data_IF_906890014894
#
_entry.id   IF_906890014894
#
_cell.length_a   1.000
_cell.length_b   1.000
_cell.length_c   1.000
_cell.angle_alpha   90.00
_cell.angle_beta   90.00
_cell.angle_gamma   90.00
#
_symmetry.space_group_name_H-M   'P 1'
#
loop_
_entity.id
_entity.type
_entity.pdbx_description
1 polymer ?
#
# COMPACT_ATOMS: atom_id res chain seq x y z
N UNK A 1 -26.58 -31.42 15.61
CA UNK A 1 -26.00 -30.34 15.73
C UNK A 1 -25.95 -30.11 14.73
N UNK A 2 -26.52 -28.59 14.15
CA UNK A 2 -26.27 -27.67 13.08
C UNK A 2 -25.94 -26.18 13.19
N UNK A 3 -25.12 -25.77 12.37
CA UNK A 3 -24.73 -24.53 12.59
C UNK A 3 -24.23 -23.82 11.25
N UNK A 4 -25.32 -22.75 10.95
CA UNK A 4 -25.69 -21.91 10.09
C UNK A 4 -24.94 -20.49 10.53
N UNK A 5 -24.29 -20.23 9.55
CA UNK A 5 -23.67 -18.62 9.39
C UNK A 5 -24.50 -18.09 8.06
N UNK A 6 -25.15 -16.51 8.36
CA UNK A 6 -25.79 -15.92 7.31
C UNK A 6 -26.77 -16.60 6.39
N UNK A 7 -27.46 -17.68 7.51
CA UNK A 7 -28.36 -19.04 6.86
C UNK A 7 -27.99 -20.28 5.81
N UNK A 8 -26.43 -19.69 5.52
CA UNK A 8 -26.00 -21.14 5.01
C UNK A 8 -25.43 -22.41 6.05
N UNK A 9 -25.08 -23.06 5.59
CA UNK A 9 -25.36 -24.49 6.37
C UNK A 9 -23.34 -24.38 6.62
N UNK A 10 -22.50 -23.99 7.84
CA UNK A 10 -21.41 -24.29 8.25
C UNK A 10 -20.85 -25.94 8.00
N UNK A 11 -19.67 -25.90 7.45
CA UNK A 11 -19.34 -27.67 8.11
C UNK A 11 -18.69 -27.29 9.40
N UNK A 12 -19.48 -28.43 9.69
CA UNK A 12 -18.81 -28.98 11.56
C UNK A 12 -17.35 -30.55 11.61
N UNK A 13 -16.75 -29.90 12.26
CA UNK A 13 -16.16 -30.95 12.65
C UNK A 13 -16.05 -31.04 13.89
N UNK A 14 -17.00 -32.95 14.27
CA UNK A 14 -17.38 -33.27 15.17
C UNK A 14 -16.54 -33.79 16.04
N UNK A 15 -14.91 -33.97 15.92
CA UNK A 15 -14.39 -34.01 16.75
C UNK A 15 -13.71 -33.12 17.33
N UNK A 16 -13.25 -31.98 16.72
CA UNK A 16 -12.90 -30.86 17.69
C UNK A 16 -14.02 -29.95 18.33
N UNK A 17 -14.92 -30.25 17.77
CA UNK A 17 -16.48 -29.23 17.96
C UNK A 17 -15.93 -27.65 17.60
N UNK A 18 -15.31 -27.80 16.13
CA UNK A 18 -15.17 -26.31 15.62
C UNK A 18 -16.21 -26.92 14.70
N UNK A 19 -16.61 -25.31 13.51
CA UNK A 19 -17.07 -24.81 12.37
C UNK A 19 -16.58 -24.26 11.56
N UNK A 20 -16.76 -24.13 10.27
CA UNK A 20 -15.71 -23.29 9.33
C UNK A 20 -16.89 -22.86 8.05
N UNK A 21 -17.21 -21.76 7.51
CA UNK A 21 -17.81 -21.00 6.51
C UNK A 21 -16.67 -19.94 5.80
N UNK A 22 -16.85 -20.41 4.46
CA UNK A 22 -16.36 -19.45 3.75
C UNK A 22 -17.14 -18.17 3.43
N UNK A 23 -17.14 -17.00 3.87
CA UNK A 23 -17.89 -15.95 3.17
C UNK A 23 -17.28 -14.89 2.34
N UNK A 24 -17.86 -14.51 1.54
CA UNK A 24 -17.87 -13.58 0.92
C UNK A 24 -18.51 -12.44 1.62
N UNK A 25 -17.12 -11.53 2.07
CA UNK A 25 -17.48 -10.30 2.48
C UNK A 25 -18.38 -9.05 0.99
N UNK A 26 -18.19 -8.13 1.33
CA UNK A 26 -18.77 -6.67 0.64
C UNK A 26 -17.97 -5.27 1.45
N UNK A 27 -17.29 -4.92 0.56
CA UNK A 27 -16.33 -3.66 0.76
C UNK A 27 -17.43 -3.26 1.95
N UNK A 28 -17.02 -2.41 2.98
CA UNK A 28 -17.84 -1.69 4.22
C UNK A 28 -17.92 -2.95 5.35
N UNK A 29 -19.67 -2.48 5.62
CA UNK A 29 -20.06 -3.02 7.04
C UNK A 29 -20.74 -4.67 6.82
N UNK A 30 -20.16 -5.63 7.08
CA UNK A 30 -20.71 -7.41 7.19
C UNK A 30 -21.16 -7.33 8.50
N UNK A 31 -23.17 -7.71 7.99
CA UNK A 31 -23.39 -8.43 9.41
C UNK A 31 -23.39 -9.70 9.49
N UNK A 32 -22.97 -10.46 9.97
CA UNK A 32 -22.52 -12.15 10.43
C UNK A 32 -22.96 -12.62 11.64
N UNK A 33 -24.67 -13.03 10.87
CA UNK A 33 -25.08 -13.91 12.21
C UNK A 33 -24.99 -15.28 12.23
N UNK A 34 -24.83 -15.94 13.33
CA UNK A 34 -24.16 -17.73 13.75
C UNK A 34 -25.22 -18.25 14.95
N UNK A 35 -25.92 -18.77 13.94
CA UNK A 35 -27.19 -19.51 14.56
C UNK A 35 -26.97 -20.91 14.69
N UNK A 36 -26.29 -22.11 16.32
CA UNK A 36 -26.39 -22.71 16.56
C UNK A 36 -27.73 -24.27 16.59
N UNK A 37 -28.05 -24.41 16.47
CA UNK A 37 -29.06 -25.90 16.70
C UNK A 37 -28.39 -27.00 17.00
N UNK A 38 -28.86 -27.29 18.50
CA UNK A 38 -28.67 -28.71 18.73
C UNK A 38 -29.79 -29.32 18.35
N UNK A 39 -29.62 -30.84 18.88
CA UNK A 39 -30.86 -32.04 18.52
C UNK A 39 -31.91 -32.21 18.75
N UNK A 40 -32.41 -31.49 19.52
CA UNK A 40 -33.35 -31.26 20.77
C UNK A 40 -34.22 -29.97 19.93
N UNK A 41 -33.43 -28.91 19.12
CA UNK A 41 -34.07 -28.01 18.44
C UNK A 41 -33.97 -26.77 19.75
N UNK A 42 -33.00 -27.10 20.59
CA UNK A 42 -32.81 -25.78 21.43
C UNK A 42 -31.24 -24.82 20.24
N UNK A 43 -31.83 -23.37 20.30
CA UNK A 43 -31.04 -22.81 19.58
C UNK A 43 -30.12 -21.39 20.28
N UNK A 44 -29.12 -20.79 19.82
CA UNK A 44 -28.81 -19.96 20.35
C UNK A 44 -27.95 -19.21 19.21
N UNK A 45 -27.66 -18.04 19.18
CA UNK A 45 -27.03 -16.85 18.17
C UNK A 45 -26.01 -16.49 18.53
N UNK A 46 -25.13 -15.89 17.89
CA UNK A 46 -24.14 -14.11 17.98
C UNK A 46 -24.08 -13.69 16.80
N UNK A 47 -24.18 -12.12 16.91
CA UNK A 47 -23.94 -11.47 15.53
C UNK A 47 -22.47 -10.97 16.24
N UNK A 48 -21.83 -10.67 15.00
CA UNK A 48 -20.37 -10.21 14.34
C UNK A 48 -20.68 -9.10 13.24
N UNK A 49 -20.39 -7.88 13.36
CA UNK A 49 -20.03 -6.97 12.67
C UNK A 49 -18.85 -6.81 12.08
N UNK A 50 -18.28 -7.43 10.74
CA UNK A 50 -17.18 -7.17 10.72
C UNK A 50 -16.93 -6.33 9.37
N UNK A 51 -16.45 -5.31 9.75
CA UNK A 51 -15.87 -3.90 8.45
C UNK A 51 -14.93 -4.56 7.37
N UNK A 52 -15.07 -4.95 6.53
CA UNK A 52 -14.08 -5.03 5.33
C UNK A 52 -13.84 -3.75 4.26
N UNK A 53 -12.43 -3.43 4.15
CA UNK A 53 -11.73 -2.50 3.34
C UNK A 53 -10.37 -3.02 3.15
N UNK A 54 -10.73 -2.97 1.32
CA UNK A 54 -9.90 -3.56 0.44
C UNK A 54 -9.64 -2.11 -0.86
N UNK A 55 -9.96 -0.92 0.04
CA UNK A 55 -9.18 0.29 -0.86
C UNK A 55 -7.96 0.67 -0.73
N UNK A 56 -7.32 0.70 -1.08
CA UNK A 56 -6.28 1.33 -1.41
C UNK A 56 -5.58 2.75 -0.73
N UNK A 57 -5.10 3.34 -0.21
CA UNK A 57 -4.81 4.91 0.00
C UNK A 57 -4.70 5.57 -0.98
N UNK A 58 -5.38 6.63 -1.41
CA UNK A 58 -4.89 7.49 -2.73
C UNK A 58 -3.51 7.89 -2.54
N UNK A 59 -2.52 7.58 -3.60
CA UNK A 59 -1.10 8.11 -3.92
C UNK A 59 -0.92 9.07 -4.48
N UNK A 60 -0.33 10.31 -4.75
CA UNK A 60 0.25 10.72 -6.42
C UNK A 60 1.24 11.32 -6.18
N UNK A 61 2.29 10.91 -6.59
CA UNK A 61 3.19 11.67 -7.12
C UNK A 61 3.53 12.77 -8.10
N UNK A 62 3.40 14.42 -7.28
CA UNK A 62 3.42 15.18 -8.65
C UNK A 62 4.66 15.67 -9.54
N UNK A 63 6.07 15.51 -8.73
CA UNK A 63 6.76 15.52 -9.41
C UNK A 63 8.49 14.68 -8.83
N UNK A 64 8.95 13.97 -9.58
CA UNK A 64 8.98 13.99 -10.65
C UNK A 64 8.47 12.54 -10.93
N UNK A 65 8.17 12.48 -12.15
CA UNK A 65 7.59 10.64 -12.11
C UNK A 65 8.75 10.53 -13.30
N UNK A 66 9.15 11.19 -13.97
CA UNK A 66 10.42 10.70 -14.94
C UNK A 66 11.31 11.45 -15.03
N UNK A 67 12.69 11.70 -14.73
CA UNK A 67 13.62 12.91 -14.80
C UNK A 67 15.27 12.40 -15.21
N UNK A 68 15.61 13.21 -16.07
CA UNK A 68 17.50 13.02 -16.21
C UNK A 68 18.08 14.53 -15.73
N UNK A 69 19.11 13.83 -15.10
CA UNK A 69 19.60 15.03 -13.90
C UNK A 69 21.02 14.92 -13.75
N UNK A 70 21.82 15.85 -13.86
CA UNK A 70 23.14 15.25 -13.40
C UNK A 70 23.49 15.64 -12.23
N UNK A 71 22.43 16.52 -11.31
CA UNK A 71 22.27 16.64 -9.86
C UNK A 71 22.71 15.65 -9.15
N UNK A 72 22.93 15.50 -7.88
CA UNK A 72 23.08 14.25 -6.86
C UNK A 72 22.00 14.20 -5.93
N UNK A 73 21.02 14.88 -6.23
CA UNK A 73 19.62 13.99 -5.86
C UNK A 73 18.43 15.08 -6.58
N UNK A 74 17.30 14.46 -5.96
CA UNK A 74 15.93 15.00 -6.68
C UNK A 74 15.23 15.13 -5.86
N UNK A 75 14.14 16.28 -6.11
CA UNK A 75 13.24 16.43 -5.08
C UNK A 75 11.59 15.45 -5.60
N UNK A 76 11.55 14.93 -4.44
CA UNK A 76 10.69 13.67 -4.97
C UNK A 76 9.52 14.36 -4.06
N UNK A 77 8.31 14.76 -4.82
CA UNK A 77 6.86 15.49 -4.12
C UNK A 77 5.72 14.91 -4.53
N UNK A 78 4.65 15.09 -3.86
CA UNK A 78 3.39 14.42 -3.46
C UNK A 78 2.03 14.46 -3.05
N UNK A 79 1.43 13.93 -3.08
CA UNK A 79 0.14 13.92 -1.37
C UNK A 79 -0.23 12.60 -1.57
N UNK A 80 -0.98 12.01 -0.61
CA UNK A 80 -0.93 11.03 -0.15
C UNK A 80 -2.18 11.35 0.94
N UNK A 81 -3.06 9.91 1.40
CA UNK A 81 -4.40 10.51 1.76
C UNK A 81 -3.82 10.62 3.24
N UNK A 82 -4.15 11.50 4.37
CA UNK A 82 -3.75 11.72 5.89
C UNK A 82 -3.52 10.71 6.56
N UNK A 83 -4.40 9.62 6.33
CA UNK A 83 -4.57 8.59 7.64
C UNK A 83 -3.24 7.17 6.86
N UNK A 84 -2.88 7.38 6.02
CA UNK A 84 -1.59 6.11 5.06
C UNK A 84 -0.31 6.92 5.62
N UNK A 85 0.68 5.99 5.52
CA UNK A 85 1.39 6.12 5.85
C UNK A 85 2.40 5.64 4.65
N UNK A 86 3.36 6.83 4.40
CA UNK A 86 4.20 6.75 3.40
C UNK A 86 5.80 6.07 3.32
N UNK A 87 6.12 5.34 2.39
CA UNK A 87 7.21 5.07 2.25
C UNK A 87 8.37 5.23 0.86
N UNK A 88 9.23 5.73 1.40
CA UNK A 88 10.25 5.71 -0.23
C UNK A 88 10.99 4.92 0.16
N UNK A 89 11.34 4.08 -0.72
CA UNK A 89 12.07 3.03 -0.94
C UNK A 89 12.10 2.03 0.51
N UNK A 90 11.18 2.06 0.86
CA UNK A 90 10.97 0.78 2.63
C UNK A 90 11.42 2.32 3.82
N UNK A 91 11.64 3.41 3.20
CA UNK A 91 11.76 4.17 4.52
C UNK A 91 10.65 5.03 4.63
N UNK A 92 10.15 5.30 5.59
CA UNK A 92 8.91 6.16 5.97
C UNK A 92 9.20 7.37 5.77
N UNK A 93 8.26 8.36 5.47
CA UNK A 93 8.66 9.50 5.22
C UNK A 93 7.51 10.62 5.97
N UNK A 94 7.63 11.34 6.78
CA UNK A 94 6.69 11.98 7.32
C UNK A 94 5.81 13.30 6.30
N UNK A 95 4.44 13.26 6.99
CA UNK A 95 3.81 13.82 6.04
C UNK A 95 3.67 15.07 6.68
N UNK A 96 3.25 16.10 5.53
CA UNK A 96 2.40 17.71 6.53
C UNK A 96 1.38 17.90 5.52
N UNK A 97 0.23 17.47 6.24
CA UNK A 97 -1.10 18.01 5.69
C UNK A 97 -1.53 17.23 4.37
N UNK A 98 -0.90 15.94 4.62
CA UNK A 98 -1.24 15.18 3.44
C UNK A 98 -0.59 14.95 2.08
N UNK A 99 0.46 15.97 2.58
CA UNK A 99 1.94 16.27 1.23
C UNK A 99 3.15 16.07 1.35
N UNK A 100 3.71 15.11 1.18
CA UNK A 100 5.14 15.37 0.98
C UNK A 100 6.13 15.96 0.04
N UNK A 101 7.46 15.76 0.44
CA UNK A 101 8.63 16.61 -0.41
C UNK A 101 10.07 16.31 0.44
N UNK A 102 10.65 15.44 -0.32
CA UNK A 102 11.40 14.58 -0.26
C UNK A 102 12.65 14.94 -0.98
N UNK A 103 14.03 15.35 -0.61
CA UNK A 103 15.32 15.28 -1.70
C UNK A 103 15.75 13.61 -1.46
N UNK A 104 15.64 12.78 -2.71
CA UNK A 104 16.04 11.80 -3.02
C UNK A 104 17.82 11.46 -3.56
N UNK A 105 18.66 11.27 -2.82
CA UNK A 105 19.97 10.92 -3.16
C UNK A 105 19.70 10.29 -4.63
N UNK A 106 20.80 10.45 -5.73
CA UNK A 106 20.65 9.42 -6.71
C UNK A 106 21.99 9.60 -7.45
N UNK A 107 22.56 8.19 -7.88
CA UNK A 107 23.41 8.11 -8.47
C UNK A 107 23.89 8.07 -10.01
N UNK A 108 25.05 8.28 -10.29
CA UNK A 108 24.94 7.86 -11.79
C UNK A 108 24.29 7.21 -12.50
N UNK A 109 23.79 7.06 -13.59
CA UNK A 109 23.28 5.79 -13.96
C UNK A 109 21.33 5.66 -13.53
N UNK A 110 20.52 4.54 -14.07
CA UNK A 110 19.34 4.68 -14.04
C UNK A 110 18.97 4.06 -12.65
N UNK A 111 17.69 4.42 -11.33
CA UNK A 111 17.18 4.36 -10.70
C UNK A 111 15.66 4.27 -10.53
N UNK A 112 14.87 3.37 -10.21
CA UNK A 112 13.59 3.30 -10.15
C UNK A 112 13.42 3.42 -8.80
N UNK A 113 12.82 4.47 -8.48
CA UNK A 113 12.08 4.86 -6.76
C UNK A 113 11.05 4.44 -6.20
N UNK A 114 10.92 3.31 -5.50
CA UNK A 114 9.03 3.03 -5.12
C UNK A 114 9.09 3.71 -4.02
N UNK A 115 7.51 4.60 -4.66
CA UNK A 115 6.80 5.39 -3.36
C UNK A 115 5.89 4.22 -2.61
N UNK A 116 5.21 4.26 -1.58
CA UNK A 116 4.79 3.59 -1.44
C UNK A 116 3.63 4.19 -0.47
N UNK A 117 2.12 4.17 -0.51
CA UNK A 117 1.43 4.38 0.45
C UNK A 117 0.79 3.30 1.28
N UNK A 118 0.77 3.13 2.71
CA UNK A 118 -0.11 1.89 2.71
C UNK A 118 -1.04 2.22 4.07
N UNK A 119 -1.93 2.17 4.51
CA UNK A 119 -3.50 2.18 5.72
C UNK A 119 -2.96 1.58 6.55
N UNK A 120 -3.90 1.58 7.98
CA UNK A 120 -3.94 1.17 8.99
C UNK A 120 -3.98 -0.67 8.93
N UNK A 121 -5.01 -1.10 8.25
CA UNK A 121 -5.31 -2.24 7.54
C UNK A 121 -4.02 -3.07 6.92
N UNK A 122 -3.15 -2.40 6.08
CA UNK A 122 -2.63 -2.97 4.96
C UNK A 122 -2.60 -2.96 3.78
N UNK A 123 -3.31 -2.09 2.81
CA UNK A 123 -3.83 -1.69 1.84
C UNK A 123 -3.51 -0.74 1.20
N UNK A 124 -2.32 -0.84 0.09
CA UNK A 124 -1.39 -0.23 0.06
C UNK A 124 -1.90 0.14 -1.21
N UNK A 125 -1.08 1.13 -2.23
CA UNK A 125 -0.79 1.70 -3.12
C UNK A 125 0.91 1.76 -3.56
N UNK A 126 1.13 1.44 -4.47
CA UNK A 126 2.66 1.89 -5.20
C UNK A 126 2.71 2.16 -6.50
N UNK A 127 3.76 3.51 -6.44
CA UNK A 127 4.18 4.52 -7.64
C UNK A 127 5.72 4.24 -8.15
N UNK A 128 5.80 4.30 -9.41
CA UNK A 128 7.43 4.08 -9.16
C UNK A 128 7.90 5.57 -10.39
N UNK A 129 8.98 6.05 -9.54
CA UNK A 129 9.66 7.24 -10.31
C UNK A 129 11.08 7.16 -10.67
N UNK A 130 10.96 7.59 -12.10
CA UNK A 130 12.44 6.87 -12.58
C UNK A 130 13.44 7.95 -12.76
N UNK A 131 14.76 7.74 -12.62
CA UNK A 131 15.67 8.35 -12.33
C UNK A 131 16.79 8.06 -13.05
N UNK A 132 17.54 9.15 -14.32
CA UNK A 132 18.17 9.03 -14.72
C UNK A 132 19.46 9.94 -14.83
N UNK A 133 20.58 9.86 -13.92
CA UNK A 133 21.76 11.20 -13.45
C UNK A 133 22.56 10.41 -14.57
N UNK A 134 23.08 11.17 -15.33
CA UNK A 134 24.22 11.30 -16.00
C UNK A 134 25.74 12.25 -15.19
N UNK A 135 26.78 11.20 -16.29
CA UNK A 135 27.73 11.98 -15.30
C UNK A 135 28.08 13.60 -16.24
N UNK A 136 28.77 14.45 -15.30
CA UNK A 136 29.59 15.62 -16.03
C UNK A 136 30.52 15.33 -16.19
N UNK A 137 31.01 15.45 -17.69
CA UNK A 137 32.21 15.75 -17.97
C UNK A 137 33.12 16.57 -17.28
N UNK A 138 34.12 15.94 -16.54
CA UNK A 138 35.22 16.84 -15.95
C UNK A 138 36.36 16.89 -17.08
N UNK A 139 35.93 16.52 -17.88
CA UNK A 139 37.66 17.00 -19.17
C UNK A 139 37.48 19.09 -19.32
N UNK A 140 38.71 19.02 -18.93
CA UNK A 140 38.89 20.51 -19.30
C UNK A 140 38.56 21.07 -21.20
N UNK A 141 38.26 22.07 -21.39
CA UNK A 141 37.94 22.44 -22.49
C UNK A 141 39.60 22.35 -23.15
N UNK A 142 39.56 21.67 -24.83
CA UNK A 142 40.55 21.61 -25.39
C UNK A 142 41.42 22.56 -25.58
N UNK A 143 42.79 22.38 -25.79
CA UNK A 143 43.23 23.93 -25.64
C UNK A 143 43.07 24.66 -26.98
N UNK A 144 42.84 25.99 -26.52
CA UNK A 144 42.32 27.19 -28.00
C UNK A 144 43.11 26.76 -28.84
N UNK A 145 42.57 25.93 -30.30
CA UNK A 145 43.22 26.24 -31.89
C UNK A 145 44.44 27.48 -31.87
N UNK A 146 44.04 28.59 -31.26
CA UNK A 146 44.76 29.81 -31.53
C UNK A 146 45.45 30.07 -30.43
N UNK A 147 45.93 29.47 -29.48
CA UNK A 147 46.84 29.83 -28.35
C UNK A 147 47.77 29.70 -28.78
N UNK A 148 49.14 30.44 -29.14
CA UNK A 148 50.47 30.24 -29.79
C UNK A 148 51.19 30.91 -28.78
#
# INVERSE_FOLDING_TARGET
MTVRVNRALATVDSNNRSYSLDLDLVEGENHVSVLVEDTYGHQTWWNLTITADWTPPGLSVTTPLEVNTTDEWVEISGTVDADAKLFIQGSLVLLREGRFSVKYPVYVGETAVTVRAEDDIGNHQELTVFVYRREVSTEPPGPDPWEV
#
